data_IF_019245851933
#
_entry.id   IF_019245851933
#
_cell.length_a   1.000
_cell.length_b   1.000
_cell.length_c   1.000
_cell.angle_alpha   90.00
_cell.angle_beta   90.00
_cell.angle_gamma   90.00
#
_symmetry.space_group_name_H-M   'P 1'
#
loop_
_entity.id
_entity.type
_entity.pdbx_description
1 polymer ?
#
# COMPACT_ATOMS: atom_id res chain seq x y z
N UNK A 1 8.08 -64.37 17.39
CA UNK A 1 9.20 -62.87 16.63
C UNK A 1 8.60 -62.63 14.93
N UNK A 2 8.11 -63.52 14.60
CA UNK A 2 7.19 -62.80 13.26
C UNK A 2 6.09 -62.07 13.01
N UNK A 3 5.03 -62.17 13.73
CA UNK A 3 3.93 -61.84 13.77
C UNK A 3 4.16 -59.97 14.67
N UNK A 4 4.70 -59.93 15.36
CA UNK A 4 5.47 -58.74 15.91
C UNK A 4 6.10 -57.62 15.27
N UNK A 5 6.78 -58.50 14.01
CA UNK A 5 7.56 -58.02 13.12
C UNK A 5 6.74 -57.23 12.38
N UNK A 6 6.07 -58.37 11.47
CA UNK A 6 4.50 -57.78 10.55
C UNK A 6 3.69 -56.67 11.26
N UNK A 7 3.21 -56.74 12.38
CA UNK A 7 2.45 -55.97 13.34
C UNK A 7 3.25 -54.17 12.97
N UNK A 8 4.02 -54.07 13.40
CA UNK A 8 4.71 -53.12 13.50
C UNK A 8 5.11 -52.71 11.86
N UNK A 9 5.24 -53.48 11.15
CA UNK A 9 5.41 -52.88 9.08
C UNK A 9 4.22 -52.50 9.23
N UNK A 10 3.06 -53.17 9.37
CA UNK A 10 1.64 -52.82 8.71
C UNK A 10 1.11 -51.36 9.34
N UNK A 11 1.63 -50.94 10.93
CA UNK A 11 1.76 -50.02 11.43
C UNK A 11 2.17 -48.55 11.12
N UNK A 12 3.48 -49.04 10.32
CA UNK A 12 4.55 -48.17 9.67
C UNK A 12 3.66 -47.97 8.39
N UNK A 13 3.39 -48.73 7.47
CA UNK A 13 2.83 -48.80 6.80
C UNK A 13 0.90 -47.29 6.82
N UNK A 14 0.55 -47.74 7.29
CA UNK A 14 -0.49 -46.68 8.00
C UNK A 14 -0.19 -45.48 8.42
N UNK A 15 1.15 -45.07 9.13
CA UNK A 15 1.11 -44.04 9.45
C UNK A 15 1.81 -43.38 7.49
N UNK A 16 2.42 -44.25 7.11
CA UNK A 16 2.87 -43.29 5.75
C UNK A 16 1.43 -42.64 5.25
N UNK A 17 0.37 -43.55 4.64
CA UNK A 17 -0.67 -43.89 4.16
C UNK A 17 -1.63 -42.39 4.57
N UNK A 18 -1.70 -42.15 6.34
CA UNK A 18 -2.15 -41.00 6.25
C UNK A 18 -1.13 -39.94 6.56
N UNK A 19 -0.10 -40.05 6.24
CA UNK A 19 0.76 -38.75 5.83
C UNK A 19 0.76 -37.96 4.68
N UNK A 20 0.51 -39.14 3.59
CA UNK A 20 0.59 -38.59 2.12
C UNK A 20 -1.04 -38.39 1.67
N UNK A 21 -2.02 -38.93 3.02
CA UNK A 21 -3.76 -37.99 2.93
C UNK A 21 -3.32 -37.01 3.09
N UNK A 22 -2.42 -36.17 4.33
CA UNK A 22 -2.72 -35.11 4.85
C UNK A 22 -2.19 -34.09 3.86
N UNK A 23 -0.66 -34.76 3.09
CA UNK A 23 0.08 -33.71 2.26
C UNK A 23 -0.97 -33.17 1.03
N UNK A 24 -1.61 -34.65 0.75
CA UNK A 24 -2.19 -34.58 -0.61
C UNK A 24 -3.63 -33.35 -0.19
N UNK A 25 -4.24 -33.67 0.84
CA UNK A 25 -5.21 -32.61 1.14
C UNK A 25 -4.96 -31.01 1.39
N UNK A 26 -3.70 -30.83 2.01
CA UNK A 26 -2.80 -29.82 2.41
C UNK A 26 -2.43 -28.82 0.74
N UNK A 27 -2.26 -29.89 -0.37
CA UNK A 27 -1.99 -29.41 -1.90
C UNK A 27 -3.17 -29.49 -2.63
N UNK A 28 -3.91 -29.93 -1.99
CA UNK A 28 -5.51 -29.68 -2.85
C UNK A 28 -5.90 -28.75 -2.45
N UNK A 29 -6.21 -28.31 -1.01
CA UNK A 29 -7.20 -27.27 -0.23
C UNK A 29 -6.60 -26.04 -0.12
N UNK A 30 -5.36 -26.46 0.14
CA UNK A 30 -4.42 -25.54 1.08
C UNK A 30 -3.29 -24.74 0.05
N UNK A 31 -3.22 -25.04 -1.32
CA UNK A 31 -1.67 -24.89 -2.29
C UNK A 31 -1.90 -23.67 -2.74
N UNK A 32 -3.06 -23.30 -3.36
CA UNK A 32 -3.20 -21.65 -3.78
C UNK A 32 -2.93 -20.93 -2.58
N UNK A 33 -3.17 -21.10 -1.60
CA UNK A 33 -2.98 -20.04 -0.47
C UNK A 33 -1.29 -19.87 0.02
N UNK A 34 -0.99 -21.04 0.30
CA UNK A 34 0.54 -21.58 -0.11
C UNK A 34 1.02 -20.61 -1.02
N UNK A 35 1.03 -20.99 -2.43
CA UNK A 35 1.37 -20.46 -3.60
C UNK A 35 1.67 -18.59 -3.61
N UNK A 36 0.48 -18.25 -3.18
CA UNK A 36 0.45 -17.03 -2.79
C UNK A 36 1.18 -16.47 -1.85
N UNK A 37 1.40 -16.77 -0.66
CA UNK A 37 2.28 -16.80 0.09
C UNK A 37 3.38 -16.52 -0.21
N UNK A 38 4.33 -17.99 -0.99
CA UNK A 38 5.35 -17.93 -1.46
C UNK A 38 5.69 -16.44 -2.60
N UNK A 39 4.93 -16.31 -3.46
CA UNK A 39 4.61 -15.35 -4.60
C UNK A 39 4.73 -14.03 -4.32
N UNK A 40 4.11 -13.69 -3.46
CA UNK A 40 4.28 -12.37 -2.20
C UNK A 40 5.53 -12.38 -1.40
N UNK A 41 5.90 -13.17 -1.20
CA UNK A 41 7.34 -13.10 -0.30
C UNK A 41 8.40 -13.27 -1.52
N UNK A 42 8.14 -13.51 -2.95
CA UNK A 42 9.17 -13.00 -3.74
C UNK A 42 9.16 -11.87 -4.67
N UNK A 43 8.21 -10.90 -4.23
CA UNK A 43 7.81 -10.13 -4.74
C UNK A 43 8.74 -9.37 -3.76
N UNK A 44 10.28 -8.59 -4.35
CA UNK A 44 10.47 -7.57 -4.19
C UNK A 44 9.76 -6.48 -3.95
N UNK A 45 9.26 -5.85 -2.81
CA UNK A 45 8.71 -4.86 -2.91
C UNK A 45 9.94 -3.42 -3.09
N UNK A 46 9.56 -3.03 -4.47
CA UNK A 46 10.01 -2.01 -5.07
C UNK A 46 8.98 -0.84 -4.61
N UNK A 47 9.34 0.41 -3.27
CA UNK A 47 8.87 1.53 -3.32
C UNK A 47 9.46 2.32 -3.76
N UNK A 48 8.86 3.28 -4.40
CA UNK A 48 9.26 4.59 -5.32
C UNK A 48 9.11 5.68 -3.81
N UNK A 49 10.24 6.16 -3.40
CA UNK A 49 9.90 7.48 -2.73
C UNK A 49 10.32 8.64 -3.70
N UNK A 50 8.73 9.68 -3.74
CA UNK A 50 8.72 10.34 -4.22
C UNK A 50 9.99 11.77 -4.17
N UNK A 51 10.43 12.40 -4.99
CA UNK A 51 11.42 13.67 -4.32
C UNK A 51 10.34 15.14 -3.84
N UNK A 52 11.36 15.62 -3.48
CA UNK A 52 10.94 16.72 -2.82
C UNK A 52 11.18 18.14 -3.33
N UNK A 53 10.57 18.60 -4.32
CA UNK A 53 10.48 19.83 -4.72
C UNK A 53 11.27 20.70 -4.15
N UNK A 54 12.34 21.56 -4.72
CA UNK A 54 13.19 22.12 -4.29
C UNK A 54 11.82 23.56 -3.57
N UNK A 55 12.77 24.57 -2.47
CA UNK A 55 11.84 25.90 -1.74
C UNK A 55 12.32 26.60 -2.72
N UNK A 56 11.29 27.67 -2.71
CA UNK A 56 11.89 29.14 -3.37
C UNK A 56 11.61 29.98 -2.31
N UNK A 57 12.81 30.44 -2.30
CA UNK A 57 12.43 31.34 -0.98
C UNK A 57 13.20 33.12 -1.01
N UNK A 58 12.78 34.04 -0.27
CA UNK A 58 13.24 35.25 -0.94
C UNK A 58 14.63 35.22 0.19
N UNK A 59 15.00 37.18 -0.20
CA UNK A 59 16.10 37.43 0.42
C UNK A 59 16.43 36.83 1.51
N UNK A 60 15.20 36.78 2.66
CA UNK A 60 15.61 36.65 3.71
C UNK A 60 15.25 34.76 4.42
N UNK A 61 15.03 34.19 3.20
CA UNK A 61 15.03 32.69 3.66
C UNK A 61 13.67 32.06 3.67
N UNK A 62 12.45 33.85 3.83
CA UNK A 62 11.00 33.20 3.63
C UNK A 62 10.90 32.17 2.35
N UNK A 63 10.34 30.91 3.24
CA UNK A 63 9.60 30.25 2.14
C UNK A 63 8.58 30.52 1.11
N UNK A 64 8.50 31.13 -0.41
CA UNK A 64 7.34 31.47 -1.02
C UNK A 64 6.91 30.68 -1.99
N UNK A 65 7.36 29.61 -2.34
CA UNK A 65 7.05 28.27 -3.04
C UNK A 65 7.44 27.19 -2.07
N UNK A 66 7.18 26.25 -1.76
CA UNK A 66 7.27 24.92 -0.62
C UNK A 66 6.85 23.32 -1.17
N UNK A 67 7.28 22.31 -0.86
CA UNK A 67 6.48 21.17 -1.26
C UNK A 67 6.27 20.56 0.01
N UNK A 68 4.97 20.60 0.44
CA UNK A 68 4.16 19.37 1.55
C UNK A 68 4.11 17.95 1.39
N UNK A 69 4.75 17.20 2.51
CA UNK A 69 4.27 15.99 2.40
C UNK A 69 2.67 15.64 2.20
N UNK A 70 2.18 15.13 1.20
CA UNK A 70 0.97 14.37 1.68
C UNK A 70 0.89 12.97 1.35
N UNK A 71 -0.31 12.60 1.26
CA UNK A 71 -0.60 11.01 1.28
C UNK A 71 -1.38 10.68 0.21
N UNK A 72 -1.62 9.04 -0.44
CA UNK A 72 -2.31 8.83 -1.46
C UNK A 72 -2.82 7.48 -1.02
N UNK A 73 -3.96 7.72 -0.89
CA UNK A 73 -4.62 6.20 -0.42
C UNK A 73 -4.79 5.22 -1.68
N UNK A 74 -4.29 3.92 -1.27
CA UNK A 74 -4.41 3.10 -2.33
C UNK A 74 -5.13 1.64 -2.03
N UNK A 75 -5.86 1.48 -2.86
CA UNK A 75 -6.92 0.07 -2.76
C UNK A 75 -5.99 -0.90 -3.25
N UNK A 76 -5.82 -2.14 -2.95
CA UNK A 76 -5.37 -3.79 -3.47
C UNK A 76 -6.90 -4.18 -3.66
N UNK A 77 -7.65 -4.20 -4.98
CA UNK A 77 -9.00 -4.75 -4.73
C UNK A 77 -9.02 -6.10 -4.66
N UNK A 78 -7.62 -7.11 -4.95
CA UNK A 78 -7.73 -8.35 -4.80
C UNK A 78 -7.66 -8.64 -3.11
N UNK A 79 -7.45 -8.20 -2.54
CA UNK A 79 -6.89 -8.07 -0.82
C UNK A 79 -8.12 -8.05 -0.37
N UNK A 80 -8.88 -7.39 -0.83
CA UNK A 80 -9.84 -6.63 -0.04
C UNK A 80 -11.30 -7.42 -0.73
N UNK A 81 -10.79 -7.97 -2.05
CA UNK A 81 -12.34 -8.82 -2.25
C UNK A 81 -11.73 -10.37 -1.94
N UNK A 82 -10.30 -10.98 -1.42
CA UNK A 82 -10.06 -12.28 -1.56
C UNK A 82 -11.31 -12.80 -0.18
N UNK A 83 -11.82 -14.02 -1.14
CA UNK A 83 -12.13 -15.25 -0.14
C UNK A 83 -13.09 -15.24 0.50
N UNK A 84 -14.41 -15.59 0.10
CA UNK A 84 -15.25 -15.98 1.20
C UNK A 84 -16.11 -15.57 1.70
N UNK A 85 -15.50 -14.07 2.48
CA UNK A 85 -15.90 -13.67 3.18
C UNK A 85 -15.40 -11.97 3.02
N UNK A 86 -15.93 -11.84 1.40
CA UNK A 86 -15.35 -10.70 0.75
C UNK A 86 -16.06 -9.39 1.51
N UNK A 87 -17.40 -9.99 1.60
CA UNK A 87 -18.16 -8.73 1.94
C UNK A 87 -18.64 -7.81 3.30
N UNK A 88 -17.76 -8.65 4.24
CA UNK A 88 -17.31 -8.44 5.42
C UNK A 88 -15.84 -7.59 5.50
N UNK A 89 -15.09 -7.81 4.39
CA UNK A 89 -13.93 -6.69 4.08
C UNK A 89 -14.13 -5.69 3.67
N UNK A 90 -14.65 -6.01 2.73
CA UNK A 90 -15.27 -4.44 1.61
C UNK A 90 -16.28 -3.68 2.84
N UNK A 91 -17.08 -3.97 3.48
CA UNK A 91 -17.45 -3.14 4.42
C UNK A 91 -16.92 -2.72 5.33
N UNK A 92 -16.17 -3.05 6.50
CA UNK A 92 -15.40 -2.47 7.20
C UNK A 92 -14.32 -2.01 6.80
N UNK A 93 -13.54 -2.10 5.73
CA UNK A 93 -12.91 -1.27 4.82
C UNK A 93 -13.60 -0.03 4.18
N UNK A 94 -14.61 -0.17 3.63
CA UNK A 94 -15.14 1.22 3.27
C UNK A 94 -15.44 2.06 4.40
N UNK A 95 -16.07 1.90 5.59
CA UNK A 95 -16.48 2.36 6.60
C UNK A 95 -15.47 3.32 7.10
N UNK A 96 -14.51 2.53 7.18
CA UNK A 96 -12.80 3.61 7.34
C UNK A 96 -12.66 4.10 6.76
N UNK A 97 -12.65 4.04 5.46
CA UNK A 97 -12.25 5.12 4.37
C UNK A 97 -13.25 5.92 4.57
N UNK A 98 -14.19 5.98 4.71
CA UNK A 98 -15.38 7.03 4.74
C UNK A 98 -15.02 7.55 5.67
N UNK A 99 -14.93 6.99 6.87
CA UNK A 99 -14.69 8.12 8.33
C UNK A 99 -13.31 8.86 8.48
N UNK A 100 -11.72 7.98 8.05
CA UNK A 100 -10.79 8.78 7.79
C UNK A 100 -10.46 9.79 6.47
N UNK A 101 -11.25 9.86 5.41
CA UNK A 101 -10.97 10.13 4.12
C UNK A 101 -12.03 10.25 3.36
N UNK A 102 -13.14 10.53 4.19
CA UNK A 102 -14.30 11.24 3.65
C UNK A 102 -14.98 10.72 1.94
N UNK A 103 -14.03 9.61 1.37
CA UNK A 103 -14.02 8.65 0.19
C UNK A 103 -15.77 7.83 0.36
N UNK A 104 -16.17 8.25 -0.54
CA UNK A 104 -17.65 7.92 -1.49
C UNK A 104 -17.44 6.20 -1.27
N UNK A 105 -18.10 5.47 -0.13
CA UNK A 105 -18.12 3.70 -0.54
C UNK A 105 -18.92 2.70 -1.48
N UNK A 106 -20.04 4.05 -2.32
CA UNK A 106 -20.14 3.50 -4.14
C UNK A 106 -19.17 3.88 -4.76
N UNK A 107 -18.40 5.15 -4.61
CA UNK A 107 -17.30 5.26 -5.43
C UNK A 107 -16.31 4.00 -5.34
N UNK A 108 -16.06 3.61 -4.16
CA UNK A 108 -15.04 2.55 -4.29
C UNK A 108 -15.44 1.37 -4.81
N UNK A 109 -16.96 1.20 -4.56
CA UNK A 109 -17.39 0.04 -4.85
C UNK A 109 -17.65 -0.58 -6.21
N UNK A 110 -18.19 0.91 -7.08
CA UNK A 110 -17.86 0.80 -8.31
C UNK A 110 -16.68 0.33 -8.98
N UNK A 111 -15.20 0.94 -8.51
CA UNK A 111 -14.19 0.61 -8.67
C UNK A 111 -13.61 -0.96 -8.54
N UNK A 112 -13.74 -1.43 -7.56
CA UNK A 112 -13.91 -2.52 -7.27
C UNK A 112 -14.53 -3.58 -8.25
N UNK A 113 -15.58 -3.11 -8.75
CA UNK A 113 -16.56 -3.92 -9.86
C UNK A 113 -15.80 -3.50 -11.12
N UNK A 114 -15.14 -2.39 -11.25
CA UNK A 114 -14.60 -2.32 -12.59
C UNK A 114 -13.22 -2.98 -12.72
N UNK A 115 -12.53 -3.05 -12.09
CA UNK A 115 -11.31 -3.52 -11.91
C UNK A 115 -11.06 -4.73 -11.06
N UNK A 116 -11.70 -5.57 -11.30
CA UNK A 116 -11.54 -6.67 -9.43
C UNK A 116 -10.49 -7.21 -9.54
N UNK A 117 -9.11 -7.62 -10.53
CA UNK A 117 -8.36 -7.97 -10.72
C UNK A 117 -7.08 -7.15 -9.91
N UNK A 118 -7.33 -6.06 -9.90
CA UNK A 118 -6.23 -4.68 -9.48
C UNK A 118 -5.80 -4.79 -7.98
N UNK A 119 -4.21 -4.35 -8.37
CA UNK A 119 -3.69 -4.51 -7.14
C UNK A 119 -3.07 -3.26 -6.74
N UNK A 120 -3.69 -2.16 -7.57
CA UNK A 120 -3.46 -0.73 -7.60
C UNK A 120 -4.44 0.07 -8.35
N UNK A 121 -4.98 0.57 -6.75
CA UNK A 121 -6.16 1.73 -7.55
C UNK A 121 -6.05 2.67 -6.32
N UNK A 122 -5.67 3.96 -7.09
CA UNK A 122 -5.67 5.38 -6.27
C UNK A 122 -6.76 6.03 -6.19
N UNK A 123 -7.47 6.02 -4.48
CA UNK A 123 -8.66 6.18 -4.35
C UNK A 123 -8.88 7.93 -4.05
N UNK A 124 -7.89 8.29 -3.29
CA UNK A 124 -7.87 9.72 -2.97
C UNK A 124 -6.32 10.64 -3.08
N UNK A 125 -6.24 11.31 -3.56
CA UNK A 125 -4.53 11.68 -3.49
C UNK A 125 -4.78 13.35 -2.56
N UNK A 126 -3.58 13.66 -2.13
CA UNK A 126 -3.32 14.67 -1.38
C UNK A 126 -3.98 14.74 0.18
N UNK A 127 -3.94 13.22 0.89
CA UNK A 127 -4.32 13.39 2.06
C UNK A 127 -3.25 14.21 3.22
N UNK A 128 -4.21 14.80 3.70
CA UNK A 128 -2.92 15.81 4.73
C UNK A 128 -2.49 14.39 5.76
N UNK A 129 -1.53 14.92 6.59
CA UNK A 129 -0.82 14.34 7.66
C UNK A 129 -1.88 13.85 9.00
N UNK A 130 -2.82 14.51 8.92
CA UNK A 130 -3.80 14.39 9.97
C UNK A 130 -4.52 13.35 9.94
N UNK A 131 -5.05 13.03 8.68
CA UNK A 131 -5.60 11.83 8.05
C UNK A 131 -5.18 10.66 7.90
N UNK A 132 -4.15 11.14 7.18
CA UNK A 132 -3.10 9.61 7.22
C UNK A 132 -2.85 9.36 8.70
N UNK A 133 -2.87 9.89 9.22
CA UNK A 133 -2.14 9.15 11.23
C UNK A 133 -3.30 8.65 11.59
N UNK A 134 -4.65 9.44 11.43
CA UNK A 134 -5.48 8.28 12.02
C UNK A 134 -6.24 6.93 11.45
N UNK A 135 -5.69 6.98 9.84
CA UNK A 135 -5.92 5.73 9.02
C UNK A 135 -4.58 4.72 9.95
N UNK A 136 -3.68 5.77 10.05
CA UNK A 136 -2.28 4.83 10.70
C UNK A 136 -3.03 4.29 11.71
N UNK A 137 -3.58 4.75 12.74
CA UNK A 137 -3.96 4.42 13.97
C UNK A 137 -5.13 3.37 14.01
N UNK A 138 -5.81 2.69 13.15
CA UNK A 138 -6.56 2.00 12.91
C UNK A 138 -6.09 0.64 12.40
N UNK A 139 -5.28 1.33 11.42
CA UNK A 139 -4.43 -0.15 11.09
C UNK A 139 -3.83 -0.59 11.75
N UNK A 140 -2.93 0.15 12.79
CA UNK A 140 -2.23 -0.90 13.56
C UNK A 140 -2.90 -1.12 14.80
N UNK A 141 -4.12 -1.39 15.03
CA UNK A 141 -5.13 -1.93 15.71
C UNK A 141 -6.19 -2.76 15.42
N UNK A 142 -5.22 -3.93 15.18
CA UNK A 142 -6.10 -5.30 14.62
C UNK A 142 -7.21 -6.30 15.70
N UNK A 143 -7.24 -5.23 16.96
CA UNK A 143 -7.99 -5.88 17.64
C UNK A 143 -9.53 -5.50 17.83
N UNK A 144 -9.21 -3.96 17.21
CA UNK A 144 -10.69 -3.62 17.22
C UNK A 144 -10.84 -3.03 15.30
N UNK A 145 -10.06 -3.27 14.30
CA UNK A 145 -10.58 -2.96 13.26
C UNK A 145 -9.62 -4.72 12.60
N UNK A 146 -9.78 -5.54 12.71
CA UNK A 146 -9.82 -7.13 12.29
C UNK A 146 -10.05 -7.33 10.78
N UNK A 147 -10.66 -6.36 10.78
CA UNK A 147 -11.20 -6.66 9.16
C UNK A 147 -10.98 -5.41 7.94
N UNK A 148 -10.25 -4.78 8.66
CA UNK A 148 -9.63 -3.79 7.70
C UNK A 148 -8.44 -4.39 6.49
N UNK A 149 -8.22 -4.15 5.30
CA UNK A 149 -7.35 -4.78 4.60
C UNK A 149 -7.59 -4.28 3.04
N UNK A 150 -6.55 -4.45 2.60
CA UNK A 150 -6.21 -4.47 1.06
C UNK A 150 -5.40 -2.35 0.64
N UNK A 151 -5.27 -1.45 2.05
CA UNK A 151 -5.52 -0.39 1.88
C UNK A 151 -4.43 0.17 2.28
N UNK A 152 -3.44 0.90 1.58
CA UNK A 152 -1.92 1.55 2.32
C UNK A 152 -1.83 3.05 2.17
N UNK A 153 -1.15 3.70 2.59
CA UNK A 153 -0.97 4.77 2.21
C UNK A 153 0.65 5.27 1.40
N UNK A 154 0.59 6.15 0.52
CA UNK A 154 2.16 5.92 -0.40
C UNK A 154 1.86 7.72 -0.24
N UNK A 155 3.59 7.87 0.10
CA UNK A 155 3.88 9.40 0.17
C UNK A 155 3.92 10.22 -0.97
N UNK A 156 3.62 11.32 -1.26
CA UNK A 156 3.89 12.43 -2.72
C UNK A 156 4.01 13.57 -1.79
N UNK A 157 4.21 14.59 -2.27
CA UNK A 157 4.52 16.03 -2.66
C UNK A 157 3.53 16.89 -3.22
N UNK A 158 3.00 17.50 -2.64
CA UNK A 158 2.02 18.85 -2.69
C UNK A 158 2.92 20.25 -3.06
N UNK A 159 2.88 20.74 -4.43
CA UNK A 159 3.61 22.36 -4.15
C UNK A 159 2.52 22.83 -3.69
N UNK A 160 3.16 24.09 -2.89
CA UNK A 160 2.25 24.87 -1.63
C UNK A 160 2.60 26.73 -2.32
N UNK A 161 2.29 27.34 -1.86
CA UNK A 161 2.29 28.32 -2.21
C UNK A 161 2.04 29.35 -0.90
N UNK A 162 2.78 29.43 0.29
CA UNK A 162 1.93 30.02 1.58
C UNK A 162 1.30 31.47 1.55
N UNK A 163 1.78 32.30 0.40
CA UNK A 163 1.45 33.60 0.29
C UNK A 163 0.23 33.66 -0.74
N UNK A 164 -0.41 32.62 -1.35
CA UNK A 164 -1.27 32.27 -2.33
C UNK A 164 -0.45 33.56 -3.80
N UNK A 165 -1.34 34.87 -4.01
CA UNK A 165 -1.19 35.36 -5.36
C UNK A 165 0.19 36.52 -5.04
N UNK A 166 0.68 36.34 -3.80
CA UNK A 166 2.14 37.45 -3.70
C UNK A 166 3.09 37.22 -5.04
N UNK A 167 3.24 37.39 -5.83
CA UNK A 167 4.17 37.29 -6.83
C UNK A 167 4.13 36.42 -7.58
N UNK A 168 2.78 35.97 -8.01
CA UNK A 168 2.30 34.73 -8.94
C UNK A 168 3.12 35.07 -9.87
N UNK A 169 2.93 35.94 -10.66
CA UNK A 169 3.42 36.43 -11.82
C UNK A 169 5.01 36.09 -12.38
N UNK A 170 5.79 36.34 -10.54
CA UNK A 170 7.24 35.64 -10.71
C UNK A 170 7.53 34.41 -10.89
N UNK A 171 6.27 33.85 -9.56
CA UNK A 171 7.04 32.53 -8.98
C UNK A 171 6.54 31.60 -10.06
N UNK A 172 5.32 32.16 -10.22
CA UNK A 172 4.86 31.00 -11.76
C UNK A 172 4.13 29.32 -10.58
N UNK A 173 3.65 28.85 -11.12
CA UNK A 173 2.79 27.72 -10.78
C UNK A 173 3.40 26.34 -11.00
N UNK A 174 3.59 25.34 -10.42
CA UNK A 174 3.74 24.19 -10.94
C UNK A 174 2.93 23.46 -11.03
N UNK A 175 2.79 22.38 -12.15
CA UNK A 175 1.59 21.14 -12.64
C UNK A 175 2.14 19.82 -12.28
N UNK A 176 0.65 19.02 -12.25
CA UNK A 176 0.66 17.52 -12.08
C UNK A 176 1.93 16.82 -12.16
N UNK A 177 3.05 15.75 -11.52
CA UNK A 177 4.05 15.72 -11.92
C UNK A 177 5.58 16.73 -11.61
N UNK A 178 4.90 17.92 -10.58
CA UNK A 178 6.29 18.81 -10.55
C UNK A 178 6.86 19.85 -11.77
N UNK A 179 5.96 19.51 -12.32
CA UNK A 179 6.46 20.84 -13.75
C UNK A 179 6.39 21.95 -13.88
N UNK A 180 7.15 22.78 -13.22
CA UNK A 180 7.03 24.38 -13.21
C UNK A 180 6.41 24.90 -15.01
N UNK A 181 5.12 25.46 -14.42
CA UNK A 181 4.30 25.93 -15.92
C UNK A 181 4.88 27.23 -16.63
N UNK A 182 5.26 27.89 -15.33
CA UNK A 182 5.39 29.48 -15.69
C UNK A 182 6.15 30.12 -14.84
N UNK A 183 6.99 31.42 -15.03
CA UNK A 183 7.92 31.91 -14.48
C UNK A 183 8.97 31.20 -13.80
N UNK A 184 9.51 31.46 -12.47
CA UNK A 184 10.85 30.57 -12.06
C UNK A 184 10.49 28.87 -12.06
N UNK A 185 9.33 28.83 -11.38
CA UNK A 185 9.05 27.41 -11.36
C UNK A 185 9.43 26.59 -12.69
N UNK A 186 9.23 27.67 -13.72
CA UNK A 186 9.55 27.23 -14.98
C UNK A 186 11.06 27.07 -15.44
N UNK A 187 11.87 28.17 -15.28
CA UNK A 187 13.05 29.30 -16.00
C UNK A 187 14.05 27.79 -14.91
N UNK A 188 13.62 27.64 -13.48
CA UNK A 188 14.49 26.52 -12.50
C UNK A 188 13.67 24.96 -12.78
N UNK A 189 13.30 25.00 -13.31
CA UNK A 189 12.58 23.33 -13.23
C UNK A 189 13.57 22.17 -12.59
N UNK A 190 14.77 22.61 -13.34
CA UNK A 190 15.87 21.25 -13.82
C UNK A 190 16.44 21.12 -12.25
N UNK A 191 16.19 22.77 -11.89
CA UNK A 191 17.26 22.70 -10.27
C UNK A 191 16.43 22.61 -9.11
N UNK A 192 15.05 22.85 -9.49
CA UNK A 192 14.13 22.36 -8.76
C UNK A 192 13.76 21.20 -8.24
N UNK A 193 13.43 19.96 -9.39
CA UNK A 193 13.56 18.81 -9.67
C UNK A 193 14.47 18.31 -8.66
N UNK A 194 14.07 17.19 -7.79
CA UNK A 194 14.97 15.95 -7.42
C UNK A 194 14.80 14.62 -8.51
N UNK A 195 15.31 13.74 -8.15
CA UNK A 195 15.31 12.28 -8.93
C UNK A 195 14.71 11.33 -7.67
N UNK A 196 13.80 10.24 -7.91
CA UNK A 196 13.13 9.98 -7.50
C UNK A 196 13.65 8.59 -6.29
N UNK A 197 13.80 8.44 -5.16
CA UNK A 197 14.14 7.65 -4.50
C UNK A 197 13.61 5.94 -4.97
N UNK A 198 14.75 5.01 -4.53
CA UNK A 198 13.70 3.39 -4.47
C UNK A 198 14.44 2.97 -3.39
N UNK A 199 13.38 2.30 -2.56
CA UNK A 199 13.37 1.41 -1.35
C UNK A 199 12.84 0.10 -2.16
N UNK A 200 14.10 -0.47 -1.61
CA UNK A 200 13.59 -2.23 -1.46
C UNK A 200 13.79 -2.81 -0.26
N UNK A 201 12.73 -3.58 -0.22
CA UNK A 201 12.50 -4.45 0.95
C UNK A 201 11.96 -5.77 0.75
N UNK A 202 11.89 -6.80 2.12
CA UNK A 202 12.18 -7.72 1.62
C UNK A 202 10.60 -7.83 3.05
N UNK A 203 9.61 -8.75 2.82
CA UNK A 203 8.56 -8.97 3.57
C UNK A 203 8.67 -10.26 4.13
N UNK A 204 8.98 -10.07 5.57
CA UNK A 204 9.28 -10.84 5.93
C UNK A 204 7.94 -11.45 7.01
N UNK A 205 7.72 -12.70 6.71
CA UNK A 205 6.83 -13.37 6.47
C UNK A 205 6.31 -14.29 8.43
N UNK A 206 7.21 -13.77 8.93
CA UNK A 206 7.39 -13.90 10.50
C UNK A 206 6.71 -12.87 11.59
N UNK A 207 6.77 -11.82 10.98
CA UNK A 207 6.70 -10.36 11.38
C UNK A 207 5.78 -9.43 10.88
N UNK A 208 5.58 -9.90 9.40
CA UNK A 208 4.55 -9.26 8.75
C UNK A 208 5.22 -7.26 8.50
N UNK A 209 6.26 -7.68 8.88
CA UNK A 209 6.92 -6.24 8.36
C UNK A 209 7.69 -6.08 7.84
N UNK A 210 8.04 -5.21 6.74
CA UNK A 210 8.40 -4.85 5.62
C UNK A 210 9.99 -4.35 6.13
N UNK A 211 11.68 -5.30 6.03
CA UNK A 211 12.43 -4.83 6.57
C UNK A 211 13.15 -3.98 5.20
N UNK A 212 13.71 -2.41 5.13
CA UNK A 212 14.01 -1.78 4.31
C UNK A 212 16.11 -2.68 4.05
N UNK A 213 16.38 -2.74 2.97
CA UNK A 213 17.99 -3.53 2.69
C UNK A 213 19.06 -2.50 2.46
#
# INVERSE_FOLDING_TARGET
>A
MQKKLVMLFVAIILAFVVLIGRITYINLFKGGKYTRIVLNQQQYGSRTIPYKRGDIVDRNGTKVATSERVYNVILDVVVVTDEGESDKYIDSTLDVLEECFGIDSEEVRDTIKANPDSRYEVLKKGVSYEDAKKFQEIDEDDKKYPNVQGVWLEDDYQRTYPYNSLASDVIGFSVSGNQGAIGIESAYNDILNGTDGREYGYFDSASSVERPV
#
